data_IF_207598932853
#
_entry.id   IF_207598932853
#
_cell.length_a   1.000
_cell.length_b   1.000
_cell.length_c   1.000
_cell.angle_alpha   90.00
_cell.angle_beta   90.00
_cell.angle_gamma   90.00
#
_symmetry.space_group_name_H-M   'P 1'
#
loop_
_entity.id
_entity.type
_entity.pdbx_description
1 polymer ?
#
# COMPACT_ATOMS: atom_id res chain seq x y z
N UNK A 1 -14.96 -40.95 -31.74
CA UNK A 1 -14.51 -40.27 -32.58
C UNK A 1 -14.55 -38.99 -31.39
N UNK A 2 -13.39 -38.87 -30.51
CA UNK A 2 -12.93 -38.35 -29.65
C UNK A 2 -11.67 -37.51 -30.20
N UNK A 3 -12.10 -36.15 -30.92
CA UNK A 3 -10.60 -35.97 -31.23
C UNK A 3 -10.05 -34.85 -30.40
N UNK A 4 -8.65 -35.59 -30.54
CA UNK A 4 -7.62 -34.32 -29.52
C UNK A 4 -7.87 -33.26 -29.14
N UNK A 5 -8.39 -32.56 -28.01
CA UNK A 5 -8.49 -31.21 -27.63
C UNK A 5 -7.12 -30.73 -27.56
N UNK A 6 -6.86 -29.91 -28.19
CA UNK A 6 -5.81 -29.32 -28.54
C UNK A 6 -4.66 -28.94 -26.89
N UNK A 7 -4.02 -29.38 -26.36
CA UNK A 7 -3.21 -28.97 -25.27
C UNK A 7 -3.09 -27.43 -25.69
N UNK A 8 -3.43 -26.51 -24.62
CA UNK A 8 -3.19 -25.22 -24.77
C UNK A 8 -2.54 -24.90 -24.01
N UNK A 9 -0.98 -24.01 -24.86
CA UNK A 9 0.19 -23.91 -23.84
C UNK A 9 0.55 -22.69 -24.34
N UNK A 10 1.28 -21.73 -23.03
CA UNK A 10 1.62 -20.81 -23.47
C UNK A 10 3.02 -20.63 -24.50
N UNK A 11 3.44 -19.99 -24.94
CA UNK A 11 4.56 -19.48 -25.69
C UNK A 11 5.31 -19.09 -24.81
N UNK A 12 6.14 -19.90 -24.61
CA UNK A 12 7.64 -19.57 -24.09
C UNK A 12 8.23 -18.61 -25.03
N UNK A 13 9.48 -17.47 -24.07
CA UNK A 13 10.34 -17.52 -25.41
C UNK A 13 11.15 -18.44 -26.37
N UNK A 14 11.24 -19.21 -25.91
CA UNK A 14 11.85 -20.69 -25.87
C UNK A 14 11.02 -21.91 -27.38
N UNK A 15 9.56 -21.33 -27.78
CA UNK A 15 9.08 -21.76 -28.38
C UNK A 15 8.23 -22.83 -28.46
N UNK A 16 8.30 -23.34 -26.91
CA UNK A 16 8.03 -24.79 -26.22
C UNK A 16 6.14 -24.39 -25.85
N UNK A 17 5.38 -25.33 -26.24
CA UNK A 17 4.04 -25.23 -25.57
C UNK A 17 3.84 -26.28 -24.46
N UNK A 18 4.00 -25.82 -23.50
CA UNK A 18 3.98 -26.31 -21.88
C UNK A 18 2.68 -26.45 -21.84
N UNK A 19 1.74 -27.64 -21.79
CA UNK A 19 0.16 -28.02 -21.25
C UNK A 19 0.06 -26.73 -19.72
N UNK A 20 -0.89 -25.89 -19.91
CA UNK A 20 -1.57 -25.20 -18.77
C UNK A 20 -2.04 -25.77 -17.46
N UNK A 21 -1.10 -25.66 -16.71
CA UNK A 21 -1.67 -26.33 -15.88
C UNK A 21 -1.78 -26.05 -14.23
N UNK A 22 -2.98 -26.41 -13.90
CA UNK A 22 -2.93 -25.13 -12.35
C UNK A 22 -2.20 -25.80 -10.61
N UNK A 23 -0.69 -26.64 -11.29
CA UNK A 23 -0.35 -26.95 -10.24
C UNK A 23 0.81 -25.78 -9.71
N UNK A 24 0.62 -24.79 -8.57
CA UNK A 24 1.64 -24.34 -7.63
C UNK A 24 2.58 -23.56 -8.51
N UNK A 25 3.50 -24.28 -9.02
CA UNK A 25 5.23 -23.92 -9.33
C UNK A 25 4.57 -24.03 -10.68
N UNK A 26 3.94 -24.27 -11.82
CA UNK A 26 3.65 -23.26 -13.29
C UNK A 26 2.58 -22.04 -12.90
N UNK A 27 1.68 -22.65 -12.33
CA UNK A 27 0.69 -21.31 -11.85
C UNK A 27 1.02 -19.55 -11.10
N UNK A 28 1.95 -19.83 -10.14
CA UNK A 28 3.09 -18.66 -9.42
C UNK A 28 3.84 -17.86 -10.94
N UNK A 29 3.92 -19.22 -11.53
CA UNK A 29 4.99 -18.03 -12.76
C UNK A 29 4.31 -17.49 -14.00
N UNK A 30 2.30 -18.08 -13.72
CA UNK A 30 1.94 -17.16 -14.78
C UNK A 30 1.54 -15.88 -15.18
N UNK A 31 1.44 -14.92 -16.28
CA UNK A 31 1.52 -13.83 -16.28
C UNK A 31 0.28 -13.16 -15.62
N UNK A 32 -0.80 -13.44 -15.43
CA UNK A 32 -1.90 -12.42 -14.58
C UNK A 32 -1.72 -12.73 -12.97
N UNK A 33 -0.85 -13.84 -12.48
CA UNK A 33 -0.84 -13.92 -10.83
C UNK A 33 0.56 -13.10 -10.89
N UNK A 34 2.12 -12.45 -11.72
CA UNK A 34 2.57 -11.58 -11.45
C UNK A 34 1.95 -10.89 -11.32
N UNK A 35 1.49 -10.03 -12.55
CA UNK A 35 0.84 -9.01 -12.69
C UNK A 35 -0.39 -8.47 -11.80
N UNK A 36 -1.08 -9.36 -11.22
CA UNK A 36 -1.63 -8.73 -9.92
C UNK A 36 -0.78 -8.33 -8.78
N UNK A 37 0.59 -9.12 -8.64
CA UNK A 37 1.49 -9.15 -7.73
C UNK A 37 2.24 -7.43 -8.13
N UNK A 38 2.88 -7.24 -9.09
CA UNK A 38 3.51 -5.98 -10.15
C UNK A 38 2.02 -4.85 -9.14
N UNK A 39 1.24 -5.07 -9.38
CA UNK A 39 0.14 -3.90 -9.40
C UNK A 39 -0.17 -4.06 -7.92
N UNK A 40 0.06 -4.89 -7.45
CA UNK A 40 -0.12 -4.56 -5.71
C UNK A 40 1.30 -3.97 -4.94
N UNK A 41 2.50 -4.70 -5.61
CA UNK A 41 3.53 -3.55 -5.46
C UNK A 41 3.69 -2.27 -5.59
N UNK A 42 3.31 -2.37 -6.95
CA UNK A 42 2.99 -1.03 -7.45
C UNK A 42 2.20 0.00 -6.55
N UNK A 43 0.90 -0.40 -6.54
CA UNK A 43 0.42 0.08 -5.42
C UNK A 43 1.13 0.34 -3.69
N UNK A 44 1.62 -0.70 -3.18
CA UNK A 44 2.37 -0.01 -2.01
C UNK A 44 2.95 0.83 -2.03
N UNK A 45 4.40 0.98 -3.21
CA UNK A 45 5.11 1.84 -3.48
C UNK A 45 4.52 3.03 -3.48
N UNK A 46 3.34 3.35 -4.25
CA UNK A 46 2.48 4.60 -4.35
C UNK A 46 1.97 4.83 -3.55
N UNK A 47 1.65 4.05 -2.36
CA UNK A 47 0.54 4.26 -1.29
C UNK A 47 1.69 5.01 0.34
N UNK A 48 2.80 4.17 -0.12
CA UNK A 48 3.78 4.56 0.69
C UNK A 48 4.31 6.22 0.57
N UNK A 49 4.89 6.17 -1.03
CA UNK A 49 5.43 7.50 -1.42
C UNK A 49 4.25 8.34 -0.76
N UNK A 50 2.85 8.01 -1.18
CA UNK A 50 2.31 9.23 -1.22
C UNK A 50 1.97 9.89 0.40
N UNK A 51 1.82 9.05 0.96
CA UNK A 51 1.67 9.04 2.86
C UNK A 51 2.94 10.40 3.08
N UNK A 52 4.30 9.42 3.18
CA UNK A 52 5.68 9.83 2.65
C UNK A 52 5.46 11.81 2.48
N UNK A 53 5.12 11.75 1.00
CA UNK A 53 4.84 13.18 0.19
C UNK A 53 4.15 13.99 0.80
N UNK A 54 3.28 13.39 1.45
CA UNK A 54 1.92 14.44 2.09
C UNK A 54 1.89 14.64 3.30
N UNK A 55 2.84 13.61 4.36
CA UNK A 55 2.37 14.23 5.76
C UNK A 55 4.04 13.63 6.75
N UNK A 56 4.90 13.38 5.76
CA UNK A 56 5.88 12.92 6.20
C UNK A 56 7.32 13.71 6.10
N UNK A 57 7.55 14.08 4.52
CA UNK A 57 8.24 14.65 4.65
C UNK A 57 8.31 16.68 4.69
N UNK A 58 9.14 17.25 5.46
CA UNK A 58 9.21 18.26 5.60
C UNK A 58 8.18 18.43 7.40
N UNK A 59 7.49 17.21 7.89
CA UNK A 59 7.37 17.32 9.28
C UNK A 59 8.69 16.29 10.41
N UNK A 60 7.21 15.83 10.58
CA UNK A 60 8.13 14.38 11.82
C UNK A 60 8.75 13.17 10.87
N UNK A 61 10.03 13.42 10.14
CA UNK A 61 10.25 12.20 9.35
C UNK A 61 11.95 11.29 10.30
N UNK A 62 12.11 10.20 9.37
CA UNK A 62 12.86 9.10 10.27
C UNK A 62 14.54 10.15 10.38
N UNK A 63 14.66 11.24 9.68
CA UNK A 63 16.19 12.24 9.58
C UNK A 63 16.13 12.79 10.29
N UNK A 64 14.90 13.68 10.65
CA UNK A 64 15.16 14.49 11.40
C UNK A 64 15.27 14.25 13.24
N UNK A 65 14.34 13.16 13.04
CA UNK A 65 14.93 12.06 14.41
C UNK A 65 16.44 11.48 14.88
N UNK A 66 17.01 11.32 13.13
CA UNK A 66 18.41 10.80 13.46
C UNK A 66 18.98 12.56 13.89
N UNK A 67 18.98 13.15 12.67
CA UNK A 67 19.73 14.92 12.99
C UNK A 67 19.59 14.93 14.57
N UNK A 68 18.27 14.60 15.53
CA UNK A 68 18.27 14.98 16.68
C UNK A 68 19.06 14.26 17.36
N UNK A 69 18.77 12.55 17.34
CA UNK A 69 19.96 11.98 18.33
C UNK A 69 21.65 12.28 18.26
N UNK A 70 22.01 12.97 16.89
CA UNK A 70 23.32 13.04 16.76
C UNK A 70 23.77 14.02 17.53
N UNK A 71 22.96 15.35 17.49
CA UNK A 71 23.15 16.14 17.95
C UNK A 71 22.85 15.82 19.71
N UNK A 72 22.13 15.23 20.06
CA UNK A 72 21.96 14.96 21.43
C UNK A 72 23.58 14.49 22.48
N UNK A 73 23.67 13.11 20.90
CA UNK A 73 25.01 12.29 21.82
C UNK A 73 26.34 13.19 21.43
N UNK A 74 26.36 14.17 20.50
CA UNK A 74 27.40 14.86 19.85
C UNK A 74 28.20 14.07 18.70
N UNK A 75 27.87 12.92 18.22
CA UNK A 75 28.18 12.06 17.39
C UNK A 75 27.78 11.46 16.33
N UNK A 76 28.48 10.92 15.28
CA UNK A 76 27.42 9.98 14.23
C UNK A 76 26.83 8.95 14.66
N UNK A 77 25.65 8.26 14.11
CA UNK A 77 25.08 7.27 14.29
C UNK A 77 25.77 6.09 13.43
N UNK A 78 25.70 4.74 14.18
CA UNK A 78 26.05 3.72 13.44
C UNK A 78 26.00 3.72 11.82
N UNK A 79 24.63 3.65 11.59
CA UNK A 79 24.12 3.50 10.09
C UNK A 79 24.68 4.91 9.35
N UNK A 80 24.84 4.44 8.47
CA UNK A 80 25.48 5.32 7.54
C UNK A 80 24.47 6.65 6.65
N UNK A 81 24.76 7.70 6.88
CA UNK A 81 23.67 8.61 6.09
C UNK A 81 23.10 8.56 4.93
N UNK A 82 24.12 7.80 4.02
CA UNK A 82 23.22 7.03 2.44
C UNK A 82 22.26 5.96 2.94
N UNK A 83 22.28 5.07 3.80
CA UNK A 83 21.20 4.31 4.27
C UNK A 83 19.78 5.07 4.52
N UNK A 84 20.08 5.69 5.62
CA UNK A 84 19.05 6.32 6.54
C UNK A 84 18.30 7.41 5.44
N UNK A 85 19.17 8.10 4.65
CA UNK A 85 18.78 9.15 3.75
C UNK A 85 18.99 10.70 4.44
N UNK A 86 19.58 10.70 5.09
CA UNK A 86 20.06 12.32 5.85
C UNK A 86 20.88 12.62 4.96
N UNK A 87 20.62 14.06 5.31
CA UNK A 87 21.21 15.01 3.84
C UNK A 87 20.88 15.29 2.84
N UNK A 88 19.93 14.58 2.22
CA UNK A 88 19.00 14.71 1.31
C UNK A 88 17.99 15.30 1.59
N UNK A 89 16.88 16.03 0.37
CA UNK A 89 15.93 17.10 0.89
C UNK A 89 14.58 15.79 0.24
N UNK A 90 13.33 16.80 0.74
CA UNK A 90 11.96 16.16 -0.22
C UNK A 90 11.92 14.08 0.17
N UNK A 91 11.14 13.62 -0.98
CA UNK A 91 11.09 12.41 -0.78
C UNK A 91 12.53 11.57 -1.21
N UNK A 92 13.73 12.25 -1.52
CA UNK A 92 14.65 11.66 -1.77
C UNK A 92 15.30 10.68 -0.62
N UNK A 93 15.39 11.22 0.41
CA UNK A 93 15.17 10.86 2.01
C UNK A 93 14.66 9.39 2.04
N UNK A 94 13.88 9.31 1.49
CA UNK A 94 12.95 7.56 1.52
C UNK A 94 13.18 6.66 0.13
N UNK A 95 13.66 7.32 -0.68
CA UNK A 95 14.31 5.90 -2.01
C UNK A 95 15.15 4.87 -1.41
N UNK A 96 16.28 5.21 -0.57
CA UNK A 96 16.81 4.09 -0.02
C UNK A 96 16.36 3.16 0.99
N UNK A 97 16.14 3.94 2.11
CA UNK A 97 15.11 3.24 3.24
C UNK A 97 14.26 2.56 2.39
N UNK A 98 13.22 2.74 1.56
CA UNK A 98 12.54 2.07 0.46
C UNK A 98 12.58 1.19 -0.10
N UNK A 99 14.09 0.86 -1.36
CA UNK A 99 14.92 -0.59 -1.76
C UNK A 99 15.17 -1.27 -0.19
N UNK A 100 15.52 -0.82 0.70
CA UNK A 100 16.03 -1.78 1.90
C UNK A 100 14.90 -2.10 2.49
N UNK A 101 13.93 -1.82 2.68
CA UNK A 101 12.04 -1.88 2.51
C UNK A 101 11.67 -2.99 2.14
N UNK A 102 11.95 -3.20 0.71
CA UNK A 102 11.28 -4.05 -0.29
C UNK A 102 12.45 -4.87 -0.53
N UNK A 103 13.96 -4.79 0.11
CA UNK A 103 14.33 -6.13 0.28
C UNK A 103 14.26 -7.10 1.04
N UNK A 104 13.95 -6.25 2.67
CA UNK A 104 14.01 -7.02 3.21
C UNK A 104 12.50 -7.64 3.49
N UNK A 105 11.36 -6.86 3.25
CA UNK A 105 9.67 -7.67 2.55
C UNK A 105 10.10 -8.89 1.80
N UNK A 106 10.81 -8.22 0.67
CA UNK A 106 11.05 -9.70 -0.45
C UNK A 106 12.27 -10.90 0.06
N UNK A 107 12.95 -10.39 1.36
CA UNK A 107 14.09 -11.73 1.46
C UNK A 107 12.36 -12.21 2.48
N UNK A 108 12.01 -11.95 3.37
CA UNK A 108 11.23 -12.73 4.56
C UNK A 108 10.22 -13.36 3.62
N UNK A 109 9.18 -12.89 2.60
CA UNK A 109 8.63 -13.46 1.40
C UNK A 109 9.44 -15.14 0.91
N UNK A 110 10.88 -15.12 0.95
CA UNK A 110 11.44 -16.11 0.22
C UNK A 110 11.73 -16.73 0.84
N UNK A 111 12.10 -16.51 2.39
CA UNK A 111 12.19 -17.20 3.59
C UNK A 111 10.83 -18.29 3.89
N UNK A 112 9.82 -17.26 3.32
CA UNK A 112 8.14 -18.06 4.42
C UNK A 112 8.45 -19.15 3.48
N UNK A 113 8.79 -19.47 2.06
CA UNK A 113 8.69 -20.45 1.23
C UNK A 113 9.55 -21.68 1.49
N UNK A 114 10.56 -21.56 2.55
CA UNK A 114 11.58 -22.26 3.07
C UNK A 114 11.48 -23.08 3.99
N UNK A 115 11.67 -24.93 4.17
CA UNK A 115 11.23 -25.26 5.02
C UNK A 115 11.25 -24.95 6.86
N UNK A 116 10.67 -25.41 7.49
CA UNK A 116 10.12 -24.98 8.73
C UNK A 116 11.82 -25.16 9.61
N UNK A 117 12.09 -26.01 9.21
CA UNK A 117 14.21 -26.66 9.74
C UNK A 117 15.23 -25.43 9.39
N UNK A 118 14.84 -25.02 8.21
CA UNK A 118 15.19 -23.97 7.48
C UNK A 118 15.18 -22.35 8.29
N UNK A 119 13.77 -22.16 8.00
CA UNK A 119 13.64 -20.78 8.49
C UNK A 119 14.29 -20.75 10.14
N UNK A 120 13.76 -21.91 10.97
CA UNK A 120 14.17 -22.16 12.00
C UNK A 120 15.83 -21.69 12.75
N UNK A 121 16.72 -22.10 11.75
CA UNK A 121 18.49 -22.40 11.23
C UNK A 121 18.66 -20.71 11.01
N UNK A 122 17.96 -20.00 10.42
CA UNK A 122 18.09 -18.87 9.66
C UNK A 122 17.62 -17.21 10.92
N UNK A 123 16.70 -18.48 11.52
CA UNK A 123 15.84 -16.86 12.50
C UNK A 123 17.04 -17.26 13.57
N UNK A 124 17.68 -18.20 13.71
CA UNK A 124 17.98 -18.72 15.38
C UNK A 124 19.79 -17.95 14.88
N UNK A 125 20.56 -18.15 13.52
CA UNK A 125 21.30 -17.49 13.16
C UNK A 125 21.59 -16.04 13.32
N UNK A 126 20.68 -15.50 12.88
CA UNK A 126 20.47 -14.22 12.83
C UNK A 126 20.45 -13.64 14.56
N UNK A 127 19.28 -14.31 15.34
CA UNK A 127 19.83 -13.96 16.62
C UNK A 127 20.95 -14.26 17.35
N UNK A 128 21.56 -15.17 17.01
CA UNK A 128 22.91 -15.08 17.55
C UNK A 128 23.87 -13.89 16.99
N UNK A 129 23.41 -14.05 15.68
CA UNK A 129 24.54 -12.80 15.11
C UNK A 129 24.25 -11.59 15.57
N UNK A 130 22.81 -11.12 16.32
CA UNK A 130 22.74 -10.34 17.16
C UNK A 130 23.16 -10.27 18.54
N UNK A 131 22.97 -11.36 19.23
CA UNK A 131 23.51 -11.32 20.08
C UNK A 131 25.17 -10.67 20.64
N UNK A 132 25.71 -11.52 19.53
CA UNK A 132 27.33 -11.58 20.03
C UNK A 132 27.68 -10.38 19.03
N UNK A 133 26.68 -9.42 18.33
CA UNK A 133 27.22 -8.04 17.81
C UNK A 133 27.04 -7.15 19.29
N UNK A 134 25.82 -7.56 19.71
CA UNK A 134 25.31 -6.91 20.76
C UNK A 134 26.35 -6.75 22.97
N UNK A 135 26.52 -8.16 22.69
CA UNK A 135 27.47 -7.72 24.11
C UNK A 135 28.59 -8.81 23.92
N UNK A 136 28.79 -9.43 22.50
CA UNK A 136 30.65 -10.28 22.20
C UNK A 136 31.23 -9.26 22.53
N UNK A 137 31.35 -8.06 22.24
CA UNK A 137 32.37 -7.33 22.58
C UNK A 137 32.80 -6.85 23.48
N UNK A 138 31.49 -6.72 24.38
CA UNK A 138 31.72 -6.35 26.35
C UNK A 138 32.56 -7.64 26.56
N UNK A 139 31.43 -9.20 25.99
CA UNK A 139 32.28 -10.50 27.30
C UNK A 139 33.63 -10.26 26.48
N UNK A 140 34.49 -10.01 25.39
CA UNK A 140 35.48 -10.65 24.73
C UNK A 140 36.18 -9.41 25.61
N UNK A 141 36.22 -8.47 25.39
CA UNK A 141 37.02 -7.18 26.26
C UNK A 141 37.01 -7.66 27.69
N UNK A 142 35.68 -7.83 28.38
CA UNK A 142 35.99 -7.91 29.61
C UNK A 142 36.65 -9.20 30.19
N UNK A 143 35.61 -10.42 29.61
CA UNK A 143 36.76 -11.59 29.91
C UNK A 143 38.19 -11.82 29.60
N UNK A 144 38.60 -10.81 28.04
CA UNK A 144 40.44 -10.85 28.04
C UNK A 144 41.07 -10.39 28.83
N UNK A 145 40.40 -9.00 29.66
CA UNK A 145 41.01 -8.09 30.73
C UNK A 145 41.18 -8.72 32.05
N UNK A 146 40.05 -9.61 32.45
CA UNK A 146 40.11 -10.53 33.70
C UNK A 146 41.42 -11.25 33.43
N UNK A 147 41.16 -11.95 32.49
CA UNK A 147 42.28 -13.10 32.14
C UNK A 147 43.59 -13.06 31.73
N UNK A 148 43.71 -11.61 31.66
CA UNK A 148 45.49 -11.26 31.74
C UNK A 148 45.52 -10.22 32.97
N UNK A 149 44.49 -9.99 33.57
CA UNK A 149 44.81 -9.19 34.97
C UNK A 149 44.66 -9.83 36.14
N UNK A 150 44.26 -10.89 35.94
CA UNK A 150 44.06 -12.12 37.08
C UNK A 150 43.36 -11.89 37.75
N UNK A 151 42.06 -11.22 38.04
CA UNK A 151 41.70 -10.67 38.75
C UNK A 151 39.98 -10.95 37.89
N UNK A 152 39.16 -11.35 39.38
CA UNK A 152 37.76 -11.24 39.51
C UNK A 152 36.68 -9.99 39.65
N UNK A 153 36.55 -9.42 38.29
CA UNK A 153 36.03 -8.44 38.67
C UNK A 153 34.80 -7.96 37.50
N UNK A 154 33.61 -7.15 38.09
CA UNK A 154 32.94 -7.09 37.15
C UNK A 154 33.22 -5.51 35.56
N UNK A 155 32.74 -5.22 34.82
CA UNK A 155 33.62 -4.37 33.62
C UNK A 155 33.38 -3.22 34.28
N UNK A 156 34.86 -2.59 33.48
CA UNK A 156 34.59 -1.17 33.91
C UNK A 156 34.35 -0.03 33.31
N UNK A 157 34.54 0.87 33.33
CA UNK A 157 33.98 1.83 32.12
C UNK A 157 33.85 1.96 30.90
N UNK A 158 35.20 1.60 30.62
CA UNK A 158 35.24 1.50 29.59
C UNK A 158 35.33 -0.02 28.46
N UNK A 159 35.07 -0.53 28.92
CA UNK A 159 34.59 -2.14 28.64
C UNK A 159 32.85 -2.06 28.44
N UNK A 160 31.88 -1.70 29.52
CA UNK A 160 30.82 -0.99 29.13
C UNK A 160 30.95 0.62 28.55
N UNK A 161 31.46 1.05 27.65
CA UNK A 161 31.27 1.80 26.60
C UNK A 161 31.31 1.54 25.35
N UNK A 162 32.01 -0.15 25.43
CA UNK A 162 31.33 -1.00 24.33
C UNK A 162 30.26 -0.84 23.55
N UNK A 163 29.09 -1.07 25.14
CA UNK A 163 28.00 -1.47 24.57
C UNK A 163 27.01 -0.28 23.84
N UNK A 164 27.94 0.87 23.68
CA UNK A 164 27.37 1.99 23.47
C UNK A 164 26.75 1.84 21.82
N UNK A 165 27.81 1.42 20.73
CA UNK A 165 27.67 1.60 19.52
C UNK A 165 26.55 0.35 18.93
N UNK A 166 26.70 -0.56 19.86
CA UNK A 166 25.55 -1.62 18.75
C UNK A 166 24.02 -0.97 19.92
N UNK A 167 24.32 -0.27 20.55
CA UNK A 167 22.59 -0.32 20.82
C UNK A 167 22.10 1.09 20.38
N UNK A 168 23.09 2.01 19.94
CA UNK A 168 22.62 3.15 18.97
C UNK A 168 22.31 2.80 17.43
N UNK A 169 23.18 1.10 17.19
CA UNK A 169 22.85 0.77 15.82
C UNK A 169 21.46 0.19 16.03
N UNK A 170 21.12 -0.46 17.01
CA UNK A 170 19.39 -0.89 17.33
C UNK A 170 18.86 -0.42 17.46
N UNK A 171 19.00 1.04 18.16
CA UNK A 171 17.62 2.21 18.40
C UNK A 171 18.11 2.54 16.65
N UNK A 172 18.45 2.92 15.81
CA UNK A 172 18.79 3.22 14.43
C UNK A 172 18.23 2.46 13.41
N UNK A 173 18.43 1.12 13.86
CA UNK A 173 17.63 0.33 13.02
C UNK A 173 16.42 0.12 13.23
N UNK A 174 15.72 0.23 14.69
CA UNK A 174 14.43 0.05 15.09
C UNK A 174 13.65 1.43 14.34
N UNK A 175 14.20 2.69 14.60
CA UNK A 175 13.89 4.02 13.85
C UNK A 175 13.66 3.47 12.64
N UNK A 176 14.51 3.65 11.78
CA UNK A 176 14.46 3.17 9.99
C UNK A 176 13.41 2.24 9.91
N UNK A 177 13.36 1.12 10.52
CA UNK A 177 12.37 -0.02 10.62
C UNK A 177 10.92 0.09 11.04
N UNK A 178 10.64 0.99 11.78
CA UNK A 178 9.23 1.58 12.20
C UNK A 178 8.44 2.24 11.36
N UNK A 179 9.31 3.32 10.20
CA UNK A 179 9.04 4.02 9.02
C UNK A 179 8.75 3.22 7.89
N UNK A 180 9.62 1.82 7.94
CA UNK A 180 9.06 1.04 7.05
C UNK A 180 8.19 -0.09 7.05
N UNK A 181 7.64 -0.36 8.10
CA UNK A 181 6.96 -1.69 8.21
C UNK A 181 5.59 -1.75 7.37
N UNK A 182 5.16 -0.51 7.25
CA UNK A 182 3.93 -0.61 5.93
C UNK A 182 4.73 -1.43 4.46
N UNK A 183 5.76 -0.96 4.34
CA UNK A 183 6.24 -1.51 2.96
C UNK A 183 6.83 -3.26 3.16
N UNK A 184 7.82 -3.37 4.04
CA UNK A 184 8.05 -4.80 4.96
C UNK A 184 7.10 -5.62 4.82
N UNK A 185 5.83 -5.35 5.60
CA UNK A 185 4.85 -6.22 5.67
C UNK A 185 3.77 -6.49 4.30
N UNK A 186 3.76 -5.68 3.65
CA UNK A 186 3.24 -5.27 2.64
C UNK A 186 3.49 -6.20 1.30
N UNK A 187 5.07 -5.85 1.08
CA UNK A 187 6.01 -7.10 0.13
C UNK A 187 5.94 -8.24 0.67
N UNK A 188 6.29 -8.57 2.16
CA UNK A 188 6.01 -9.73 2.28
C UNK A 188 4.44 -10.71 2.36
N UNK A 189 3.73 -9.52 2.30
CA UNK A 189 2.39 -10.43 2.19
C UNK A 189 2.27 -10.33 0.61
N UNK A 190 2.18 -9.81 -0.30
CA UNK A 190 2.06 -10.17 -1.72
C UNK A 190 2.97 -11.55 -2.12
N UNK A 191 4.02 -11.41 -1.92
CA UNK A 191 4.76 -12.28 -1.82
C UNK A 191 5.12 -13.32 -1.71
N UNK A 192 5.01 -13.16 -0.27
CA UNK A 192 4.82 -14.51 0.75
C UNK A 192 3.93 -15.06 0.84
N UNK A 193 2.59 -14.56 0.33
CA UNK A 193 1.25 -14.77 0.22
C UNK A 193 0.59 -14.61 1.55
N UNK A 194 0.51 -14.24 2.62
CA UNK A 194 0.03 -13.94 3.97
C UNK A 194 -0.90 -12.56 3.81
N UNK A 195 -2.56 -13.26 4.21
CA UNK A 195 -3.26 -12.35 4.07
C UNK A 195 -3.36 -11.77 5.57
N UNK A 196 -2.56 -11.85 6.61
CA UNK A 196 -2.19 -11.51 7.74
C UNK A 196 -0.98 -10.08 7.52
N UNK A 197 0.12 -10.39 6.90
CA UNK A 197 0.74 -9.28 6.62
C UNK A 197 0.10 -8.32 5.62
N UNK A 198 -0.77 -8.67 4.93
CA UNK A 198 -1.51 -7.33 3.99
C UNK A 198 -2.50 -6.63 4.64
N UNK A 199 -3.07 -7.08 5.75
CA UNK A 199 -3.77 -6.74 6.38
C UNK A 199 -2.74 -5.89 7.70
N UNK A 200 -1.59 -6.12 7.67
CA UNK A 200 -0.70 -5.47 8.54
C UNK A 200 -0.01 -4.06 8.13
N UNK A 201 0.13 -4.12 6.83
CA UNK A 201 0.75 -3.12 5.64
C UNK A 201 -0.42 -2.33 6.50
N UNK A 202 -1.97 -2.66 5.67
CA UNK A 202 -2.49 -1.26 5.87
C UNK A 202 -2.78 -0.36 7.04
N UNK A 203 -3.01 -1.93 8.40
CA UNK A 203 -2.96 -1.02 9.63
C UNK A 203 -2.05 -0.20 9.74
N UNK A 204 -0.46 -0.37 10.03
CA UNK A 204 0.34 0.59 10.01
C UNK A 204 0.20 1.69 9.28
N UNK A 205 -0.29 1.90 7.95
CA UNK A 205 -0.59 2.88 7.07
C UNK A 205 -1.17 3.51 7.63
N UNK A 206 -2.67 3.27 7.95
CA UNK A 206 -3.92 3.87 8.48
C UNK A 206 -3.42 4.28 9.84
N UNK A 207 -2.50 3.49 10.64
CA UNK A 207 -2.08 4.04 11.81
C UNK A 207 -1.45 5.07 12.10
N UNK A 208 -0.55 5.13 10.95
CA UNK A 208 0.68 6.46 10.86
C UNK A 208 -0.55 7.83 10.51
N UNK A 209 -1.30 7.84 9.52
CA UNK A 209 -2.50 8.84 9.21
C UNK A 209 -2.97 8.81 10.33
N UNK A 210 -3.49 8.33 11.42
CA UNK A 210 -4.20 8.84 12.49
C UNK A 210 -3.25 9.33 13.81
N UNK A 211 -1.88 8.76 14.04
CA UNK A 211 -1.23 9.20 14.44
C UNK A 211 -1.00 11.30 13.77
N UNK A 212 -1.21 11.20 12.64
CA UNK A 212 -0.74 12.14 12.15
C UNK A 212 -2.07 12.86 11.99
N UNK A 213 -3.17 12.50 12.19
CA UNK A 213 -4.43 13.32 12.05
C UNK A 213 -4.37 13.84 13.73
N UNK A 214 -4.12 13.00 14.44
CA UNK A 214 -4.04 13.60 15.97
C UNK A 214 -3.12 14.67 16.32
N UNK A 215 -2.14 14.44 15.63
CA UNK A 215 -1.05 15.16 16.15
C UNK A 215 -0.96 17.11 15.08
N UNK A 216 -1.85 16.65 14.11
CA UNK A 216 -2.44 18.15 13.10
C UNK A 216 -3.41 18.86 13.90
N UNK A 217 -3.95 18.07 15.07
CA UNK A 217 -5.21 19.03 16.05
C UNK A 217 -4.78 20.35 16.65
N UNK A 218 -5.19 21.49 16.40
CA UNK A 218 -4.28 22.47 17.45
C UNK A 218 -4.47 22.41 18.37
N UNK A 219 -5.01 21.87 19.36
CA UNK A 219 -4.61 21.85 20.68
C UNK A 219 -3.61 21.02 20.89
N UNK A 220 -3.56 19.64 19.98
CA UNK A 220 -2.31 18.83 20.10
C UNK A 220 -0.67 19.36 19.87
N UNK A 221 -1.14 20.08 18.19
CA UNK A 221 0.06 21.04 17.54
C UNK A 221 0.42 22.17 18.76
N UNK A 222 -0.25 22.61 19.36
CA UNK A 222 0.01 24.16 20.32
C UNK A 222 0.85 23.38 21.52
N UNK A 223 0.95 22.14 22.08
CA UNK A 223 1.64 21.56 22.85
C UNK A 223 2.81 20.98 22.47
N UNK A 224 3.14 20.80 21.33
CA UNK A 224 4.84 20.18 20.56
C UNK A 224 5.44 21.56 20.22
N UNK A 225 5.19 22.41 20.57
CA UNK A 225 5.93 24.05 21.11
C UNK A 225 6.82 23.89 19.59
N UNK A 226 8.23 23.95 19.24
CA UNK A 226 8.56 24.10 18.08
C UNK A 226 8.19 23.14 16.61
N UNK A 227 8.07 21.91 17.67
CA UNK A 227 7.61 20.51 16.80
C UNK A 227 6.47 20.72 16.07
N UNK A 228 5.81 21.11 16.78
CA UNK A 228 4.24 21.60 15.90
C UNK A 228 4.24 22.03 14.61
N UNK A 229 4.82 23.60 14.62
CA UNK A 229 4.94 23.94 13.12
C UNK A 229 5.25 22.93 12.20
N UNK A 230 6.45 21.81 12.37
CA UNK A 230 6.31 20.85 11.42
C UNK A 230 5.57 20.58 10.93
N UNK A 231 4.38 20.07 11.57
CA UNK A 231 3.42 19.04 11.42
C UNK A 231 2.67 20.04 10.59
N UNK A 232 2.31 19.33 9.50
CA UNK A 232 1.20 19.25 8.18
C UNK A 232 0.34 19.45 8.84
N UNK A 233 -0.67 20.52 9.50
CA UNK A 233 -1.71 20.73 9.86
C UNK A 233 -2.56 20.79 8.45
N UNK A 234 -3.59 19.53 8.80
CA UNK A 234 -4.90 19.57 7.63
C UNK A 234 -5.49 20.96 7.84
N UNK A 235 -5.29 21.96 6.88
CA UNK A 235 -6.03 23.16 6.88
C UNK A 235 -7.68 23.03 7.06
N UNK A 236 -8.35 23.56 7.57
CA UNK A 236 -10.01 23.19 8.08
C UNK A 236 -10.65 23.56 7.05
N UNK A 237 -11.20 22.43 6.69
CA UNK A 237 -12.44 22.15 5.21
C UNK A 237 -12.57 23.33 4.44
N UNK A 238 -11.73 24.59 4.53
CA UNK A 238 -12.31 25.51 3.32
C UNK A 238 -11.24 26.07 2.97
N UNK A 239 -10.59 25.09 2.02
CA UNK A 239 -9.56 25.61 1.22
C UNK A 239 -9.89 25.62 -0.06
N UNK A 240 -9.77 26.62 -0.98
CA UNK A 240 -10.47 26.66 -2.64
C UNK A 240 -10.11 25.02 -3.22
N UNK A 241 -11.05 24.77 -3.81
CA UNK A 241 -10.71 23.24 -4.44
C UNK A 241 -10.30 23.70 -5.60
N UNK A 242 -8.68 23.12 -5.72
CA UNK A 242 -7.58 23.40 -6.54
C UNK A 242 -7.89 22.87 -7.40
N UNK A 243 -8.42 20.62 -7.50
CA UNK A 243 -8.19 19.47 -8.31
C UNK A 243 -9.53 19.39 -8.88
N UNK A 244 -9.75 18.81 -10.24
CA UNK A 244 -10.94 19.05 -11.03
C UNK A 244 -10.54 17.96 -12.24
N UNK A 245 -11.77 17.79 -12.33
CA UNK A 245 -12.33 17.01 -13.73
C UNK A 245 -12.78 17.70 -14.66
N UNK A 246 -12.39 17.67 -16.11
CA UNK A 246 -13.36 18.43 -17.18
C UNK A 246 -13.19 20.23 -16.73
N UNK A 247 -12.05 20.66 -15.75
CA UNK A 247 -12.32 21.72 -15.75
C UNK A 247 -13.31 22.48 -14.49
N UNK A 248 -13.86 21.51 -14.00
CA UNK A 248 -14.42 21.91 -12.38
C UNK A 248 -13.96 21.39 -11.85
N UNK A 249 -13.42 22.77 -10.40
CA UNK A 249 -12.58 21.88 -9.48
C UNK A 249 -13.57 21.54 -8.37
N UNK A 250 -13.23 20.64 -7.74
CA UNK A 250 -14.03 19.54 -7.02
C UNK A 250 -13.34 19.29 -5.25
N UNK A 251 -12.47 18.80 -5.02
CA UNK A 251 -11.08 18.91 -4.15
C UNK A 251 -9.90 19.71 -4.26
N UNK A 252 -9.62 19.78 -2.86
CA UNK A 252 -8.39 20.40 -2.58
C UNK A 252 -7.16 19.46 -2.33
N UNK A 253 -6.30 19.89 -2.77
CA UNK A 253 -4.68 19.19 -3.03
C UNK A 253 -4.73 18.20 -1.66
N UNK A 254 -5.26 18.39 -0.74
CA UNK A 254 -4.91 17.11 0.62
C UNK A 254 -5.97 16.27 0.46
N UNK A 255 -7.31 16.80 0.03
CA UNK A 255 -8.33 15.76 -0.12
C UNK A 255 -7.95 14.72 -1.54
N UNK A 256 -7.31 15.27 -2.22
CA UNK A 256 -7.25 14.69 -3.43
C UNK A 256 -5.94 13.88 -2.70
N UNK A 257 -5.10 13.95 -2.36
CA UNK A 257 -4.07 13.06 -1.60
C UNK A 257 -4.36 11.78 -0.82
N UNK A 258 -5.73 12.70 0.19
CA UNK A 258 -6.60 11.18 0.52
C UNK A 258 -6.98 10.17 -0.50
N UNK A 259 -8.00 10.70 -0.69
CA UNK A 259 -8.91 10.08 -2.21
C UNK A 259 -7.72 9.14 -2.96
N UNK A 260 -6.57 9.49 -3.01
CA UNK A 260 -5.36 8.74 -4.18
C UNK A 260 -4.86 8.00 -3.15
N UNK A 261 -4.41 7.53 -2.22
CA UNK A 261 -3.91 7.06 -0.43
C UNK A 261 -5.16 5.73 -0.14
N UNK A 262 -6.58 6.46 -0.53
CA UNK A 262 -7.65 5.58 -0.58
C UNK A 262 -7.65 4.83 -1.53
N UNK A 263 -7.59 5.12 -2.85
CA UNK A 263 -7.36 4.20 -3.75
C UNK A 263 -6.18 3.09 -4.30
N UNK A 264 -5.31 3.77 -3.70
CA UNK A 264 -3.96 3.22 -3.40
C UNK A 264 -3.97 1.59 -2.54
N UNK A 265 -4.75 1.86 -1.66
CA UNK A 265 -5.02 1.06 -0.48
C UNK A 265 -6.55 -0.03 -1.07
N UNK A 266 -7.01 0.52 -1.73
CA UNK A 266 -8.06 -0.51 -2.66
C UNK A 266 -7.55 -0.89 -3.63
N UNK A 267 -6.64 -0.83 -4.04
CA UNK A 267 -6.24 -1.66 -5.36
C UNK A 267 -4.91 -2.29 -4.50
N UNK A 268 -3.87 -2.08 -3.73
CA UNK A 268 -3.20 -3.11 -3.35
C UNK A 268 -3.90 -4.13 -2.43
N UNK A 269 -4.85 -3.73 -1.74
CA UNK A 269 -5.85 -4.68 -1.19
C UNK A 269 -6.86 -5.94 -2.32
N UNK A 270 -7.39 -5.43 -3.17
CA UNK A 270 -7.97 -6.32 -4.39
C UNK A 270 -7.01 -7.15 -4.84
N UNK A 271 -5.45 -6.46 -5.24
CA UNK A 271 -4.39 -7.58 -6.35
C UNK A 271 -4.17 -8.21 -5.13
N UNK A 272 -3.94 -8.21 -3.97
CA UNK A 272 -2.87 -9.01 -3.05
C UNK A 272 -3.65 -9.90 -2.74
N UNK A 273 -5.28 -9.74 -2.02
CA UNK A 273 -5.84 -10.33 -1.59
C UNK A 273 -6.36 -11.59 -2.54
N UNK A 274 -6.53 -11.23 -4.23
CA UNK A 274 -6.52 -11.56 -5.77
C UNK A 274 -5.57 -12.68 -5.56
N UNK A 275 -4.25 -12.39 -5.79
CA UNK A 275 -3.07 -13.40 -5.65
C UNK A 275 -3.40 -14.71 -4.92
N UNK A 276 -3.62 -14.42 -3.60
CA UNK A 276 -3.77 -15.22 -2.15
C UNK A 276 -5.06 -16.17 -2.90
N UNK A 277 -6.26 -15.27 -2.63
CA UNK A 277 -7.71 -16.21 -3.35
C UNK A 277 -7.24 -16.94 -4.29
N UNK A 278 -6.38 -16.67 -5.55
CA UNK A 278 -6.30 -17.51 -6.49
C UNK A 278 -5.45 -18.96 -6.60
N UNK A 279 -4.35 -18.58 -5.85
CA UNK A 279 -3.20 -19.69 -5.77
C UNK A 279 -3.69 -20.67 -4.41
N UNK A 280 -4.63 -20.27 -3.54
CA UNK A 280 -5.21 -21.00 -2.34
C UNK A 280 -6.27 -21.78 -3.45
N UNK A 281 -7.23 -21.56 -4.28
CA UNK A 281 -8.44 -21.74 -4.92
C UNK A 281 -7.93 -23.27 -5.60
N UNK A 282 -6.52 -22.93 -6.14
CA UNK A 282 -5.99 -23.97 -7.00
C UNK A 282 -5.76 -24.69 -6.56
N UNK A 283 -4.56 -24.55 -5.22
CA UNK A 283 -4.10 -25.73 -4.09
C UNK A 283 -5.32 -27.21 -4.04
N UNK A 284 -6.22 -26.41 -3.10
CA UNK A 284 -7.59 -27.14 -2.65
C UNK A 284 -8.04 -27.91 -3.82
N UNK A 285 -7.97 -27.49 -5.05
CA UNK A 285 -8.51 -28.83 -6.18
C UNK A 285 -8.14 -29.76 -6.24
N UNK A 286 -8.85 -30.96 -6.37
CA UNK A 286 -8.47 -32.39 -6.77
C UNK A 286 -7.06 -32.31 -7.83
N UNK A 287 -6.52 -32.84 -8.13
CA UNK A 287 -5.10 -33.30 -8.99
C UNK A 287 -5.94 -33.43 -10.16
N UNK A 288 -6.96 -34.35 -10.21
CA UNK A 288 -7.53 -34.24 -11.72
C UNK A 288 -7.70 -32.95 -12.22
N UNK A 289 -8.29 -32.28 -11.67
CA UNK A 289 -8.96 -31.22 -12.40
C UNK A 289 -7.59 -30.12 -12.27
N UNK A 290 -6.51 -29.72 -11.77
CA UNK A 290 -5.49 -29.55 -12.29
C UNK A 290 -4.99 -29.32 -13.39
N UNK A 291 -5.04 -30.39 -14.07
CA UNK A 291 -4.70 -30.98 -15.49
C UNK A 291 -6.12 -30.87 -16.38
N UNK A 292 -6.90 -30.74 -15.88
CA UNK A 292 -8.12 -30.64 -17.06
C UNK A 292 -8.37 -29.49 -17.55
N UNK A 293 -7.85 -29.05 -18.88
CA UNK A 293 -8.45 -27.84 -19.95
C UNK A 293 -9.36 -27.14 -19.36
N UNK A 294 -10.61 -27.89 -19.22
CA UNK A 294 -12.06 -26.97 -18.92
C UNK A 294 -11.99 -26.19 -17.60
N UNK A 295 -10.95 -26.66 -16.42
CA UNK A 295 -11.03 -25.73 -15.05
C UNK A 295 -10.02 -24.95 -15.44
N UNK A 296 -8.72 -25.47 -16.10
CA UNK A 296 -7.86 -24.31 -16.75
C UNK A 296 -8.20 -23.09 -17.09
N UNK A 297 -9.14 -23.00 -18.05
CA UNK A 297 -10.02 -22.15 -18.96
C UNK A 297 -10.74 -21.28 -18.30
N UNK A 298 -11.53 -21.86 -17.60
CA UNK A 298 -12.03 -20.91 -16.50
C UNK A 298 -11.54 -20.38 -15.63
N UNK A 299 -10.44 -20.74 -14.94
CA UNK A 299 -9.33 -20.10 -14.06
C UNK A 299 -8.72 -18.74 -14.46
N UNK A 300 -8.73 -19.26 -15.83
CA UNK A 300 -8.48 -18.08 -16.96
C UNK A 300 -9.09 -17.08 -17.31
N UNK A 301 -10.06 -17.15 -17.46
CA UNK A 301 -11.13 -16.34 -17.75
C UNK A 301 -11.69 -15.37 -16.47
N UNK A 302 -11.82 -16.47 -15.26
CA UNK A 302 -11.78 -16.06 -13.63
C UNK A 302 -10.95 -14.47 -13.93
N UNK A 303 -9.82 -15.16 -14.22
CA UNK A 303 -8.24 -13.82 -13.74
C UNK A 303 -8.49 -12.92 -14.81
N UNK A 304 -8.63 -13.23 -15.75
CA UNK A 304 -8.77 -11.91 -16.80
C UNK A 304 -10.26 -10.87 -16.43
N UNK A 305 -11.10 -11.51 -15.74
CA UNK A 305 -12.21 -10.85 -15.78
C UNK A 305 -11.92 -10.19 -14.80
N UNK A 306 -11.89 -10.59 -13.70
CA UNK A 306 -10.93 -9.58 -12.35
C UNK A 306 -10.00 -8.62 -12.51
N UNK A 307 -8.90 -9.09 -13.31
CA UNK A 307 -7.91 -7.54 -13.48
C UNK A 307 -8.69 -6.55 -14.29
N UNK A 308 -9.97 -6.70 -15.53
CA UNK A 308 -10.54 -5.70 -16.00
C UNK A 308 -11.53 -5.14 -15.04
N UNK A 309 -12.07 -5.92 -13.83
CA UNK A 309 -12.61 -5.22 -12.94
C UNK A 309 -12.28 -4.19 -11.88
N UNK A 310 -10.82 -5.00 -11.38
CA UNK A 310 -9.68 -3.81 -10.73
C UNK A 310 -9.50 -2.92 -11.15
N UNK A 311 -9.49 -2.89 -12.68
CA UNK A 311 -9.15 -1.36 -13.50
C UNK A 311 -10.36 -0.45 -13.23
N UNK A 312 -11.20 -1.16 -14.01
CA UNK A 312 -12.51 -0.47 -14.22
C UNK A 312 -13.32 0.21 -12.74
N UNK A 313 -13.62 -0.69 -11.99
CA UNK A 313 -14.60 0.23 -10.44
C UNK A 313 -13.30 0.56 -9.70
N UNK A 314 -12.23 0.15 -9.53
CA UNK A 314 -11.57 1.47 -9.04
C UNK A 314 -11.38 2.76 -9.51
N UNK A 315 -11.02 2.86 -10.36
CA UNK A 315 -10.93 4.02 -11.29
C UNK A 315 -12.15 4.62 -11.58
N UNK A 316 -13.52 4.31 -11.81
CA UNK A 316 -14.93 4.48 -11.27
C UNK A 316 -15.30 4.94 -9.56
N UNK A 317 -14.69 4.40 -8.81
CA UNK A 317 -14.80 4.85 -7.50
C UNK A 317 -14.10 5.80 -7.12
N UNK A 318 -12.72 5.88 -7.77
CA UNK A 318 -12.60 7.40 -7.32
C UNK A 318 -12.27 8.69 -7.68
N UNK A 319 -13.25 8.92 -9.30
CA UNK A 319 -14.20 9.18 -9.82
C UNK A 319 -15.67 10.05 -8.98
N UNK A 320 -15.96 8.60 -8.55
CA UNK A 320 -17.24 9.14 -7.87
C UNK A 320 -17.48 9.93 -6.53
N UNK A 321 -15.80 9.41 -5.43
CA UNK A 321 -15.43 10.26 -4.57
C UNK A 321 -15.27 11.46 -5.08
N UNK A 322 -14.32 11.67 -5.92
CA UNK A 322 -14.07 13.28 -5.66
C UNK A 322 -15.49 13.91 -6.38
N UNK A 323 -16.27 13.60 -7.24
CA UNK A 323 -17.71 14.42 -7.18
C UNK A 323 -18.57 14.34 -6.56
N UNK A 324 -18.50 13.38 -5.58
CA UNK A 324 -19.15 13.30 -4.30
C UNK A 324 -18.68 14.71 -3.17
N UNK A 325 -17.62 14.49 -2.69
CA UNK A 325 -16.85 15.64 -1.88
C UNK A 325 -17.11 17.16 -2.86
N UNK A 326 -16.60 17.01 -4.12
CA UNK A 326 -17.19 18.42 -4.86
C UNK A 326 -18.32 19.02 -5.15
N UNK A 327 -19.47 17.86 -4.89
CA UNK A 327 -20.68 18.39 -5.34
C UNK A 327 -21.61 19.60 -5.04
N UNK A 328 -21.05 20.16 -4.39
CA UNK A 328 -21.42 21.16 -3.38
C UNK A 328 -20.91 22.62 -4.13
N UNK A 329 -19.43 22.79 -4.49
CA UNK A 329 -18.51 23.30 -5.43
C UNK A 329 -19.67 24.07 -6.36
N UNK A 330 -20.30 22.48 -6.89
CA UNK A 330 -20.87 22.12 -8.55
C UNK A 330 -21.93 22.77 -8.49
N UNK A 331 -22.49 22.86 -6.79
CA UNK A 331 -24.00 23.33 -6.64
C UNK A 331 -23.92 24.60 -6.84
N UNK A 332 -23.16 25.40 -5.98
CA UNK A 332 -22.53 26.90 -6.45
C UNK A 332 -22.53 27.38 -7.64
N UNK A 333 -21.56 26.85 -8.21
CA UNK A 333 -21.55 27.32 -9.45
C UNK A 333 -22.07 27.51 -10.26
N UNK A 334 -23.09 26.27 -10.26
CA UNK A 334 -24.66 26.70 -11.23
C UNK A 334 -25.65 27.57 -10.68
N UNK A 335 -25.51 27.46 -9.40
CA UNK A 335 -26.49 28.67 -8.67
C UNK A 335 -26.31 29.81 -9.43
N UNK A 336 -24.85 30.90 -8.90
CA UNK A 336 -24.14 31.76 -9.49
C UNK A 336 -24.04 32.02 -10.73
N UNK A 337 -24.04 30.82 -11.65
CA UNK A 337 -24.40 30.98 -13.32
C UNK A 337 -25.59 31.03 -13.85
N UNK A 338 -26.43 30.45 -12.94
CA UNK A 338 -27.67 30.19 -13.37
C UNK A 338 -28.58 31.56 -13.17
N UNK A 339 -28.28 32.89 -12.54
CA UNK A 339 -28.97 33.66 -11.90
C UNK A 339 -27.99 34.71 -11.14
N UNK A 340 -27.84 36.09 -11.95
CA UNK A 340 -26.94 37.03 -11.25
C UNK A 340 -27.44 38.12 -10.42
N UNK A 341 -28.71 37.22 -9.83
CA UNK A 341 -29.54 38.06 -8.88
C UNK A 341 -29.51 37.73 -7.79
N UNK A 342 -30.06 38.59 -6.88
CA UNK A 342 -29.66 38.60 -4.93
C UNK A 342 -30.16 37.82 -4.52
N UNK A 343 -31.27 37.43 -4.85
CA UNK A 343 -31.79 36.04 -4.47
C UNK A 343 -30.44 34.76 -4.41
N UNK A 344 -29.84 34.58 -5.45
CA UNK A 344 -28.73 33.62 -5.97
C UNK A 344 -27.64 34.18 -4.91
N UNK A 345 -27.22 35.66 -4.36
CA UNK A 345 -26.14 36.04 -3.28
C UNK A 345 -26.95 35.22 -1.91
N UNK A 346 -28.12 35.43 -1.70
CA UNK A 346 -28.57 35.35 -0.13
C UNK A 346 -29.03 33.75 -0.53
N UNK A 347 -28.78 32.80 -1.52
CA UNK A 347 -28.95 31.05 -1.20
C UNK A 347 -27.81 30.57 -1.18
N UNK A 348 -26.80 31.43 -2.24
CA UNK A 348 -24.65 30.97 -1.90
C UNK A 348 -24.41 31.12 -0.41
N UNK A 349 -24.92 32.26 0.26
CA UNK A 349 -24.31 32.45 1.04
C UNK A 349 -24.99 31.89 2.50
N UNK A 350 -26.45 31.31 2.52
CA UNK A 350 -27.20 30.36 3.76
C UNK A 350 -26.72 29.05 3.06
N UNK A 351 -26.06 28.64 1.88
CA UNK A 351 -25.71 26.94 1.60
C UNK A 351 -24.20 27.43 2.42
N UNK A 352 -23.44 27.93 2.22
CA UNK A 352 -21.97 28.30 2.51
C UNK A 352 -22.11 28.12 4.00
N UNK A 353 -23.22 28.93 4.61
CA UNK A 353 -23.51 28.44 6.24
C UNK A 353 -23.65 27.33 6.54
N UNK A 354 -24.53 27.05 6.36
CA UNK A 354 -25.18 25.77 6.09
C UNK A 354 -24.30 24.51 6.00
N UNK A 355 -23.40 24.47 4.81
CA UNK A 355 -21.79 23.43 4.74
C UNK A 355 -20.91 23.68 5.58
N UNK A 356 -20.78 24.46 6.56
CA UNK A 356 -19.69 24.47 7.54
C UNK A 356 -20.26 22.55 8.11
N UNK A 357 -21.21 22.65 7.99
CA UNK A 357 -21.50 21.20 8.68
C UNK A 357 -21.71 19.42 7.50
N UNK A 358 -22.08 20.37 6.37
CA UNK A 358 -22.75 19.71 4.89
C UNK A 358 -21.52 18.81 4.14
N UNK A 359 -20.26 18.51 4.04
CA UNK A 359 -19.62 18.03 3.75
C UNK A 359 -19.90 16.22 3.71
N UNK A 360 -19.76 15.92 4.72
CA UNK A 360 -19.84 14.78 5.22
C UNK A 360 -21.79 14.07 4.65
N UNK A 361 -22.11 15.17 5.48
CA UNK A 361 -23.68 14.81 5.15
C UNK A 361 -24.10 14.59 3.09
N UNK A 362 -23.27 15.84 2.16
CA UNK A 362 -23.34 15.29 1.01
C UNK A 362 -22.93 13.64 0.42
N UNK A 363 -21.86 14.08 1.29
CA UNK A 363 -20.92 12.44 0.80
C UNK A 363 -21.79 11.26 1.04
N UNK A 364 -22.68 11.08 1.91
CA UNK A 364 -23.43 10.66 2.76
C UNK A 364 -24.94 10.17 1.52
N UNK A 365 -25.04 11.59 0.98
CA UNK A 365 -26.67 11.71 0.55
C UNK A 365 -26.34 11.10 -1.12
N UNK A 366 -25.01 11.68 -1.54
CA UNK A 366 -24.50 11.06 -2.44
C UNK A 366 -24.65 9.35 -3.16
N UNK A 367 -23.66 9.22 -1.80
CA UNK A 367 -23.36 7.04 -1.34
C UNK A 367 -24.43 7.01 -1.27
N UNK A 368 -25.80 7.22 -0.54
CA UNK A 368 -27.41 6.80 -0.30
C UNK A 368 -28.26 7.01 -1.82
N UNK A 369 -28.10 7.69 -2.65
CA UNK A 369 -28.54 8.32 -3.70
C UNK A 369 -27.48 7.00 -4.85
N UNK A 370 -26.17 6.76 -4.89
CA UNK A 370 -25.36 5.73 -5.66
C UNK A 370 -26.40 4.30 -5.34
N UNK A 371 -26.10 4.03 -4.01
CA UNK A 371 -26.80 2.62 -3.63
C UNK A 371 -28.17 2.63 -3.89
N UNK A 372 -28.90 3.76 -3.90
CA UNK A 372 -30.58 2.98 -4.53
C UNK A 372 -30.52 3.02 -5.92
N UNK A 373 -29.26 3.66 -6.81
CA UNK A 373 -29.29 3.78 -8.16
C UNK A 373 -29.08 1.78 -8.39
N UNK A 374 -28.33 1.22 -7.80
CA UNK A 374 -27.62 -0.23 -7.86
C UNK A 374 -29.30 -0.89 -8.02
N UNK A 375 -30.34 -0.39 -7.51
CA UNK A 375 -31.85 -1.22 -7.52
C UNK A 375 -33.01 -0.48 -8.63
N UNK A 376 -32.17 0.60 -9.24
CA UNK A 376 -33.38 1.34 -10.62
C UNK A 376 -32.44 0.78 -12.16
N UNK A 377 -30.98 0.59 -11.61
CA UNK A 377 -30.45 0.75 -12.76
C UNK A 377 -29.86 -0.22 -13.19
N UNK A 378 -30.16 -1.16 -14.24
CA UNK A 378 -29.77 -2.87 -14.58
C UNK A 378 -28.26 -2.53 -14.81
N UNK A 379 -27.71 -2.42 -14.05
CA UNK A 379 -25.77 -2.40 -14.90
C UNK A 379 -25.72 -3.56 -15.31
N UNK A 380 -25.83 -4.63 -14.68
CA UNK A 380 -25.61 -5.51 -15.85
C UNK A 380 -26.22 -5.91 -17.72
N UNK A 381 -27.11 -5.44 -17.00
CA UNK A 381 -27.78 -4.94 -18.93
C UNK A 381 -26.97 -3.76 -19.83
N UNK A 382 -26.36 -2.68 -19.02
CA UNK A 382 -25.79 -1.96 -19.53
C UNK A 382 -24.57 -2.24 -19.88
N UNK A 383 -23.63 -2.91 -18.93
CA UNK A 383 -22.80 -4.04 -19.28
C UNK A 383 -22.22 -4.32 -20.45
N UNK A 384 -23.77 -5.74 -20.44
CA UNK A 384 -23.62 -6.12 -21.81
C UNK A 384 -24.00 -5.54 -22.65
N UNK A 385 -24.52 -4.30 -23.12
CA UNK A 385 -25.03 -3.73 -24.19
C UNK A 385 -23.31 -2.93 -25.12
N UNK A 386 -22.62 -2.54 -23.61
CA UNK A 386 -21.21 -2.07 -24.00
C UNK A 386 -20.32 -2.98 -24.34
N UNK A 387 -20.32 -4.03 -23.91
CA UNK A 387 -19.08 -5.61 -23.94
C UNK A 387 -20.00 -5.75 -25.46
N UNK A 388 -21.47 -6.27 -25.84
CA UNK A 388 -21.50 -6.57 -27.01
C UNK A 388 -21.38 -5.64 -28.34
N UNK A 389 -21.18 -4.07 -28.14
CA UNK A 389 -21.09 -3.02 -28.73
C UNK A 389 -19.63 -3.19 -28.76
N UNK A 390 -19.03 -3.30 -28.16
CA UNK A 390 -17.06 -3.72 -28.55
C UNK A 390 -16.74 -4.92 -28.82
N UNK A 391 -17.21 -6.08 -29.18
CA UNK A 391 -16.91 -7.08 -29.09
C UNK A 391 -17.92 -7.83 -30.33
N UNK A 392 -17.99 -7.27 -31.83
CA UNK A 392 -19.05 -8.38 -32.65
C UNK A 392 -19.07 -9.46 -32.92
N UNK A 393 -18.04 -9.97 -32.42
CA UNK A 393 -17.75 -11.28 -33.23
C UNK A 393 -18.80 -12.33 -32.03
N UNK A 394 -18.65 -11.90 -30.72
CA UNK A 394 -19.32 -12.17 -30.05
C UNK A 394 -20.51 -12.50 -30.11
N UNK A 395 -21.52 -11.66 -30.73
CA UNK A 395 -22.60 -11.67 -30.74
C UNK A 395 -23.06 -12.18 -32.17
N UNK A 396 -22.35 -12.75 -33.33
CA UNK A 396 -22.50 -14.26 -34.75
C UNK A 396 -22.74 -15.36 -33.74
N UNK A 397 -21.79 -15.56 -32.45
CA UNK A 397 -21.43 -17.12 -32.24
C UNK A 397 -23.35 -16.79 -31.16
N UNK A 398 -23.56 -16.46 -30.47
CA UNK A 398 -25.10 -16.09 -29.77
C UNK A 398 -26.20 -16.73 -30.64
N UNK A 399 -26.26 -16.01 -31.73
CA UNK A 399 -27.25 -16.00 -32.47
C UNK A 399 -27.11 -17.56 -33.40
N UNK A 400 -25.89 -17.97 -33.38
CA UNK A 400 -26.10 -20.07 -34.24
C UNK A 400 -26.39 -20.30 -32.94
N UNK A 401 -26.45 -20.22 -31.47
CA UNK A 401 -26.64 -21.69 -30.78
C UNK A 401 -27.80 -21.39 -30.21
N UNK A 402 -28.54 -20.40 -30.55
CA UNK A 402 -30.29 -20.75 -30.34
C UNK A 402 -30.99 -20.86 -31.24
N UNK A 403 -30.52 -21.26 -32.64
CA UNK A 403 -31.08 -21.84 -34.10
C UNK A 403 -30.96 -23.43 -34.03
N UNK A 404 -30.81 -24.37 -32.82
CA UNK A 404 -31.01 -25.64 -33.09
C UNK A 404 -31.94 -26.25 -32.49
#
# INVERSE_FOLDING_TARGET
>A
MADDVGLQGDVTISGEVRPRTLHLKMLRKQWQIITLQIIGTVALIGMYLEVVSTYVVGSIDHTMLFDTIEILIGDQLPIGDWLTGEGRSGLARFFVPLVLGLAVGGGMALLAFQTPTVQQRIKLGFIITLIVALVGQLLFSWLTGMLFSFDLRLPNASELSTLEWPLLMILSLMILFLYLLPVIMGVRGIWGLSRRSIAWAIGFTLLFLGVHAILAFPLINGQLGDYGNSVSVIGAQFSEPTVGIFGLMLVTKEQFALIMIAILIMVFQESSYGVIRYLEYAYRLPESCKRDPEYVRQMDNVLNTHLKHTFGFLGLTGIATMVALGFHSVLLGIVEDSTGSQWAGQVSESIELSLTYGLVISAAMFLSIMALLRFFVPWERLWGLIYARNTPEAASQAKEVVDI
#
